data_IF_547535092089
#
_entry.id   IF_547535092089
#
_cell.length_a   1.000
_cell.length_b   1.000
_cell.length_c   1.000
_cell.angle_alpha   90.00
_cell.angle_beta   90.00
_cell.angle_gamma   90.00
#
_symmetry.space_group_name_H-M   'P 1'
#
loop_
_entity.id
_entity.type
_entity.pdbx_description
1 polymer ?
#
# COMPACT_ATOMS: atom_id res chain seq x y z
N UNK A 1 19.72 6.98 -61.20
CA UNK A 1 19.82 6.28 -59.94
C UNK A 1 19.40 6.38 -57.82
N UNK A 2 18.65 5.68 -57.74
CA UNK A 2 17.55 5.55 -56.66
C UNK A 2 18.72 5.65 -55.13
N UNK A 3 18.25 6.84 -54.70
CA UNK A 3 18.54 7.05 -53.32
C UNK A 3 18.04 6.52 -52.70
N UNK A 4 18.98 5.15 -52.13
CA UNK A 4 18.06 4.17 -51.00
C UNK A 4 18.54 5.61 -49.43
N UNK A 5 17.05 5.34 -49.15
CA UNK A 5 16.70 5.88 -47.77
C UNK A 5 17.63 5.32 -46.36
N UNK A 6 18.80 5.51 -45.90
CA UNK A 6 18.56 4.89 -44.75
C UNK A 6 17.76 4.38 -43.94
N UNK A 7 17.81 2.79 -43.47
CA UNK A 7 17.08 2.43 -42.31
C UNK A 7 16.89 3.45 -41.26
N UNK A 8 17.49 4.00 -40.93
CA UNK A 8 18.03 4.93 -39.63
C UNK A 8 16.82 5.76 -39.50
N UNK A 9 16.58 6.54 -41.08
CA UNK A 9 15.52 7.67 -41.87
C UNK A 9 14.61 6.99 -41.37
N UNK A 10 13.87 6.04 -41.83
CA UNK A 10 12.53 5.24 -41.99
C UNK A 10 12.00 5.26 -40.21
N UNK A 11 13.37 4.73 -39.47
CA UNK A 11 13.07 4.41 -38.39
C UNK A 11 12.62 6.02 -37.62
N UNK A 12 13.40 6.74 -37.48
CA UNK A 12 13.60 8.27 -36.90
C UNK A 12 11.53 9.04 -37.66
N UNK A 13 11.08 8.44 -38.86
CA UNK A 13 10.15 8.95 -38.98
C UNK A 13 8.80 8.10 -38.74
N UNK A 14 9.15 6.81 -38.62
CA UNK A 14 8.32 5.93 -38.17
C UNK A 14 7.79 6.06 -36.58
N UNK A 15 9.08 6.46 -35.39
CA UNK A 15 8.59 6.85 -34.18
C UNK A 15 7.92 8.19 -34.23
N UNK A 16 8.41 9.66 -35.02
CA UNK A 16 7.92 10.99 -35.29
C UNK A 16 6.21 10.59 -35.41
N UNK A 17 5.72 9.86 -36.51
CA UNK A 17 4.77 9.29 -36.46
C UNK A 17 3.91 8.78 -35.71
N UNK A 18 4.34 7.92 -35.26
CA UNK A 18 3.51 6.98 -33.78
C UNK A 18 3.52 8.10 -32.70
N UNK A 19 4.24 9.14 -32.31
CA UNK A 19 3.97 9.77 -31.31
C UNK A 19 3.25 11.45 -31.33
N UNK A 20 3.08 11.31 -33.28
CA UNK A 20 1.69 12.32 -33.15
C UNK A 20 0.80 11.95 -33.86
N UNK A 21 0.34 10.26 -33.45
CA UNK A 21 -0.82 9.58 -33.32
C UNK A 21 -1.40 9.44 -32.00
N UNK A 22 -0.34 9.12 -31.15
CA UNK A 22 -0.55 9.41 -30.09
C UNK A 22 -0.71 10.38 -28.95
N UNK A 23 -0.52 11.24 -29.66
CA UNK A 23 -0.50 12.43 -28.87
C UNK A 23 -1.97 13.46 -29.41
N UNK A 24 -2.63 12.95 -30.93
CA UNK A 24 -3.69 13.15 -31.01
C UNK A 24 -4.60 12.58 -30.49
N UNK A 25 -4.72 10.93 -30.38
CA UNK A 25 -5.30 10.00 -29.61
C UNK A 25 -5.40 10.28 -28.39
N UNK A 26 -4.56 11.07 -27.61
CA UNK A 26 -4.91 11.66 -26.40
C UNK A 26 -5.47 12.94 -26.15
N UNK A 27 -5.34 13.76 -26.81
CA UNK A 27 -5.97 15.09 -27.07
C UNK A 27 -8.03 14.72 -27.83
N UNK A 28 -7.96 13.64 -28.15
CA UNK A 28 -9.30 13.09 -29.21
C UNK A 28 -10.14 12.07 -27.84
N UNK A 29 -9.13 11.68 -26.96
CA UNK A 29 -9.88 11.12 -25.49
C UNK A 29 -10.10 11.84 -24.74
N UNK A 30 -9.51 12.57 -24.10
CA UNK A 30 -9.84 13.69 -23.33
C UNK A 30 -10.87 14.20 -23.04
N UNK A 31 -12.83 13.74 -22.38
CA UNK A 31 -13.84 14.16 -22.23
C UNK A 31 -13.28 15.57 -21.71
N UNK A 32 -13.77 17.18 -21.72
CA UNK A 32 -13.70 17.93 -20.87
C UNK A 32 -14.52 17.91 -19.60
N UNK A 33 -13.45 17.63 -18.58
CA UNK A 33 -14.19 17.97 -17.47
C UNK A 33 -15.43 19.17 -17.51
N UNK A 34 -16.49 18.65 -16.81
CA UNK A 34 -17.65 19.64 -16.62
C UNK A 34 -17.00 20.47 -15.14
N UNK A 35 -16.92 21.94 -15.82
CA UNK A 35 -16.96 22.38 -15.01
C UNK A 35 -17.96 22.96 -14.37
N UNK A 36 -18.86 22.11 -13.75
CA UNK A 36 -20.12 22.48 -13.20
C UNK A 36 -20.47 23.63 -12.16
N UNK A 37 -20.07 25.15 -12.44
CA UNK A 37 -20.70 25.68 -11.51
C UNK A 37 -22.28 25.64 -10.77
N UNK A 38 -22.55 24.89 -9.64
CA UNK A 38 -23.50 24.75 -8.95
C UNK A 38 -23.92 26.15 -8.54
N UNK A 39 -24.26 27.81 -9.25
CA UNK A 39 -25.20 28.74 -8.46
C UNK A 39 -26.36 27.65 -8.04
N UNK A 40 -26.71 28.17 -6.68
CA UNK A 40 -28.00 27.55 -6.59
C UNK A 40 -28.93 28.69 -6.23
N UNK A 41 -30.25 28.42 -7.03
CA UNK A 41 -31.39 29.55 -6.90
C UNK A 41 -31.39 30.34 -6.02
N UNK A 42 -32.09 31.54 -5.65
CA UNK A 42 -32.13 32.80 -4.47
C UNK A 42 -33.73 31.48 -4.07
N UNK A 43 -33.63 31.22 -2.42
CA UNK A 43 -34.34 31.08 -1.80
C UNK A 43 -35.49 32.07 -1.36
N UNK A 44 -36.62 31.78 -2.10
CA UNK A 44 -37.52 32.86 -1.20
C UNK A 44 -38.21 32.74 0.12
N UNK A 45 -37.16 33.79 0.87
CA UNK A 45 -37.63 33.72 2.34
C UNK A 45 -39.64 33.66 2.57
N UNK A 46 -39.89 32.84 3.13
CA UNK A 46 -41.40 32.97 3.52
C UNK A 46 -40.97 33.45 5.24
N UNK A 47 -41.11 34.19 5.49
CA UNK A 47 -40.98 35.14 7.15
C UNK A 47 -42.38 34.27 7.79
N UNK A 48 -41.82 33.20 8.43
CA UNK A 48 -42.93 32.80 9.44
C UNK A 48 -42.27 33.16 11.00
N UNK A 49 -42.84 34.24 11.78
CA UNK A 49 -42.04 34.28 12.81
C UNK A 49 -42.77 33.45 14.09
N UNK A 50 -41.64 32.12 14.40
CA UNK A 50 -42.42 31.81 15.67
C UNK A 50 -41.19 32.36 16.85
N UNK A 51 -42.09 32.62 17.77
CA UNK A 51 -41.33 32.86 19.14
C UNK A 51 -41.24 31.50 19.88
N UNK A 52 -39.47 31.70 20.10
CA UNK A 52 -38.89 30.80 20.49
C UNK A 52 -38.35 31.00 21.79
N UNK A 53 -38.40 30.89 23.09
CA UNK A 53 -37.53 30.93 24.10
C UNK A 53 -36.30 30.50 23.76
N UNK A 54 -34.95 30.94 24.68
CA UNK A 54 -34.05 30.73 24.29
C UNK A 54 -33.65 29.32 25.82
N UNK A 55 -33.30 28.56 24.99
CA UNK A 55 -32.81 27.02 25.67
C UNK A 55 -31.25 26.76 26.03
N UNK A 56 -30.51 27.20 27.08
CA UNK A 56 -29.54 26.63 26.91
C UNK A 56 -29.26 25.05 26.69
N UNK A 57 -28.35 25.01 25.83
CA UNK A 57 -28.01 23.56 25.79
C UNK A 57 -26.38 23.31 25.34
N UNK A 58 -25.85 22.80 26.70
CA UNK A 58 -24.52 22.48 26.77
C UNK A 58 -24.26 21.66 26.12
N UNK A 59 -23.67 21.36 25.00
CA UNK A 59 -22.76 20.01 24.19
C UNK A 59 -21.99 19.25 25.04
N UNK A 60 -22.07 18.39 25.37
CA UNK A 60 -21.18 17.42 26.33
C UNK A 60 -19.82 17.31 25.05
N UNK A 61 -18.44 17.51 25.35
CA UNK A 61 -17.36 17.49 23.98
C UNK A 61 -17.18 15.56 24.89
N UNK A 62 -17.71 15.30 23.96
CA UNK A 62 -16.68 14.00 23.99
C UNK A 62 -15.69 13.86 23.09
N UNK A 63 -14.24 13.90 24.30
CA UNK A 63 -12.82 13.49 24.18
C UNK A 63 -12.92 12.03 23.64
N UNK A 64 -12.75 11.86 21.80
CA UNK A 64 -13.17 9.90 21.81
C UNK A 64 -11.25 10.49 22.09
N UNK A 65 -10.85 9.16 22.65
CA UNK A 65 -9.64 8.81 23.11
C UNK A 65 -9.45 7.73 21.68
N UNK A 66 -8.72 7.52 20.70
CA UNK A 66 -8.80 6.73 19.04
C UNK A 66 -8.52 5.56 20.19
N UNK A 67 -9.76 4.63 20.40
CA UNK A 67 -9.28 3.53 21.08
C UNK A 67 -9.26 2.23 19.52
N UNK A 68 -7.86 1.49 19.61
CA UNK A 68 -7.93 0.93 18.42
C UNK A 68 -9.17 -0.29 18.35
N UNK A 69 -9.33 -1.03 17.02
CA UNK A 69 -10.18 -1.45 17.28
C UNK A 69 -9.95 -2.99 18.08
N UNK A 70 -11.24 -4.03 18.28
CA UNK A 70 -10.73 -5.04 19.12
C UNK A 70 -9.87 -5.91 18.54
N UNK A 71 -8.90 -6.48 18.99
CA UNK A 71 -8.00 -7.70 18.56
C UNK A 71 -7.06 -7.01 17.45
N UNK A 72 -7.19 -5.86 17.42
CA UNK A 72 -5.72 -4.51 16.60
C UNK A 72 -4.19 -5.15 18.33
N UNK A 73 -3.41 -5.05 17.52
CA UNK A 73 -1.98 -4.58 18.39
C UNK A 73 -1.50 -3.25 17.78
N UNK A 74 -1.34 -2.45 19.11
CA UNK A 74 -0.08 -1.41 18.62
C UNK A 74 1.58 -1.93 17.79
N UNK A 75 1.40 -1.19 17.15
CA UNK A 75 2.86 -1.30 16.72
C UNK A 75 3.79 0.09 17.36
N UNK A 76 5.07 -0.35 17.21
CA UNK A 76 6.16 0.47 17.85
C UNK A 76 5.85 1.94 16.99
N UNK A 77 5.78 2.78 17.87
CA UNK A 77 6.24 4.34 16.88
C UNK A 77 6.93 5.49 17.63
N UNK A 78 7.27 6.65 17.11
CA UNK A 78 7.50 7.38 17.94
C UNK A 78 6.79 8.88 16.97
N UNK A 79 5.62 9.76 18.01
CA UNK A 79 4.55 10.53 17.37
C UNK A 79 5.51 11.76 16.54
N UNK A 80 6.28 12.44 17.78
CA UNK A 80 7.11 13.49 17.53
C UNK A 80 7.86 13.26 15.56
N UNK A 81 8.27 12.45 15.15
CA UNK A 81 9.11 11.89 14.38
C UNK A 81 8.62 11.12 13.57
N UNK A 82 6.89 11.24 13.63
CA UNK A 82 6.10 10.67 12.78
C UNK A 82 6.79 9.07 11.74
N UNK A 83 7.33 8.35 12.80
CA UNK A 83 7.93 7.28 12.31
C UNK A 83 7.17 5.80 12.82
N UNK A 84 6.83 5.20 12.09
CA UNK A 84 6.45 3.69 12.52
C UNK A 84 7.57 2.85 12.62
N UNK A 85 7.65 1.72 13.32
CA UNK A 85 8.69 0.89 13.42
C UNK A 85 8.48 -0.97 12.83
N UNK A 86 8.42 -1.25 12.00
CA UNK A 86 7.73 -2.82 12.05
C UNK A 86 9.30 -3.57 12.53
N UNK A 87 9.15 -4.81 13.30
CA UNK A 87 10.16 -5.50 13.81
C UNK A 87 9.47 -6.95 13.07
N UNK A 88 10.03 -7.42 11.88
CA UNK A 88 9.87 -8.62 10.75
C UNK A 88 10.87 -9.29 10.73
N UNK A 89 10.63 -10.74 11.10
CA UNK A 89 11.45 -11.61 10.95
C UNK A 89 10.57 -12.91 10.35
N UNK A 90 11.46 -13.89 9.69
CA UNK A 90 11.14 -15.00 9.26
C UNK A 90 11.59 -15.74 10.16
N UNK A 91 10.47 -17.28 10.32
CA UNK A 91 11.10 -17.59 11.45
C UNK A 91 10.87 -19.14 11.47
N UNK A 92 11.83 -19.74 11.53
CA UNK A 92 11.96 -21.36 11.52
C UNK A 92 10.81 -22.00 12.53
N UNK A 93 9.56 -21.85 11.93
CA UNK A 93 8.73 -22.85 12.73
C UNK A 93 7.57 -23.67 11.59
N UNK A 94 6.52 -23.93 11.81
CA UNK A 94 5.73 -24.91 11.41
C UNK A 94 5.74 -24.45 9.80
N UNK A 95 5.17 -23.08 9.55
CA UNK A 95 4.96 -22.49 8.45
C UNK A 95 6.42 -22.14 7.79
N UNK A 96 6.82 -22.37 6.69
CA UNK A 96 7.62 -22.14 5.83
C UNK A 96 7.25 -20.85 5.12
N UNK A 97 8.22 -20.20 4.76
CA UNK A 97 8.48 -18.92 4.22
C UNK A 97 7.16 -17.80 4.54
N UNK A 98 7.27 -17.54 5.93
CA UNK A 98 6.41 -16.67 6.78
C UNK A 98 7.08 -15.25 7.38
N UNK A 99 6.35 -14.05 7.33
CA UNK A 99 6.95 -13.18 8.44
C UNK A 99 5.84 -13.27 9.95
N UNK A 100 6.99 -12.90 10.57
CA UNK A 100 6.46 -13.02 12.27
C UNK A 100 5.35 -14.17 12.25
N UNK A 101 5.86 -15.62 12.06
CA UNK A 101 4.48 -16.57 12.02
C UNK A 101 3.36 -16.67 11.20
N UNK A 102 3.25 -15.81 10.34
CA UNK A 102 2.28 -15.24 9.35
C UNK A 102 2.31 -15.55 7.76
N UNK A 103 1.33 -15.74 7.18
CA UNK A 103 1.83 -15.87 5.75
C UNK A 103 0.23 -15.62 5.19
N UNK A 104 0.08 -15.75 3.90
CA UNK A 104 -1.10 -15.25 2.97
C UNK A 104 -2.11 -14.28 3.05
N UNK A 105 -1.20 -13.33 3.86
CA UNK A 105 -2.14 -12.07 3.88
C UNK A 105 -2.22 -11.63 5.20
N UNK A 106 -2.02 -13.03 5.82
CA UNK A 106 -2.92 -12.83 7.12
C UNK A 106 -2.39 -11.76 8.34
N UNK A 107 -1.19 -11.39 8.27
CA UNK A 107 -0.80 -10.02 8.84
C UNK A 107 -1.04 -8.58 8.14
N UNK A 108 -2.14 -7.78 8.71
CA UNK A 108 -2.27 -6.69 8.19
C UNK A 108 -1.89 -5.38 9.05
N UNK A 109 -0.62 -4.78 8.33
CA UNK A 109 -0.37 -3.66 8.98
C UNK A 109 -0.75 -2.01 8.73
N UNK A 110 -1.55 -1.80 9.79
CA UNK A 110 -2.23 -0.21 9.70
C UNK A 110 -1.23 0.70 9.71
N UNK A 111 -1.24 2.03 8.97
CA UNK A 111 -0.20 3.05 8.90
C UNK A 111 -0.46 4.60 8.78
N UNK A 112 -0.23 5.33 9.62
CA UNK A 112 -1.07 6.89 9.08
C UNK A 112 -0.23 7.18 8.01
N UNK A 113 -1.00 7.50 7.24
CA UNK A 113 -0.63 8.32 5.92
C UNK A 113 0.50 9.56 5.67
N UNK A 114 1.73 9.14 5.22
CA UNK A 114 2.71 10.13 5.12
C UNK A 114 3.33 10.32 6.44
N UNK A 115 3.65 9.08 6.90
CA UNK A 115 4.12 8.41 8.25
C UNK A 115 5.63 7.89 7.45
N UNK A 116 6.55 7.69 8.15
CA UNK A 116 7.83 7.29 7.54
C UNK A 116 7.77 6.03 8.49
N UNK A 117 8.19 4.68 7.53
CA UNK A 117 7.92 3.05 7.90
C UNK A 117 9.32 2.89 8.04
N UNK A 118 9.92 2.32 9.20
CA UNK A 118 11.33 1.81 9.42
C UNK A 118 11.41 0.61 9.33
N UNK A 119 11.51 -0.79 8.42
CA UNK A 119 11.47 -1.63 8.64
C UNK A 119 12.71 -2.38 9.44
N UNK A 120 12.51 -3.24 10.22
CA UNK A 120 13.57 -4.01 11.10
C UNK A 120 13.55 -5.31 10.96
N UNK A 121 14.43 -5.97 9.17
CA UNK A 121 14.52 -7.04 9.30
C UNK A 121 15.78 -7.87 9.69
N UNK A 122 14.95 -9.08 10.50
CA UNK A 122 15.87 -10.28 10.98
C UNK A 122 15.51 -11.59 9.95
N UNK A 123 16.55 -12.86 9.69
CA UNK A 123 16.13 -13.89 9.15
C UNK A 123 16.56 -14.91 9.65
N UNK A 124 15.83 -15.57 10.68
CA UNK A 124 15.69 -16.74 11.51
C UNK A 124 15.78 -18.56 10.72
N UNK A 125 14.88 -18.15 9.48
CA UNK A 125 14.96 -19.28 9.01
C UNK A 125 16.64 -19.83 8.13
N UNK A 126 16.70 -21.08 7.92
CA UNK A 126 17.90 -21.90 7.22
C UNK A 126 18.03 -20.81 5.84
N UNK A 127 17.27 -20.73 5.11
CA UNK A 127 17.39 -19.95 3.72
C UNK A 127 17.65 -18.83 3.86
N UNK A 128 18.05 -18.33 2.45
CA UNK A 128 18.16 -16.54 2.28
C UNK A 128 16.94 -16.10 2.30
N UNK A 129 16.36 -14.99 3.12
CA UNK A 129 14.78 -14.21 2.60
C UNK A 129 15.25 -12.73 2.46
N UNK A 130 14.33 -12.10 1.70
CA UNK A 130 14.44 -10.77 1.99
C UNK A 130 13.28 -9.71 1.84
N UNK A 131 12.93 -8.59 2.25
CA UNK A 131 12.02 -8.35 2.45
C UNK A 131 11.56 -7.03 1.39
N UNK A 132 10.83 -6.71 0.64
CA UNK A 132 10.15 -5.90 -0.32
C UNK A 132 9.07 -5.27 0.11
N UNK A 133 8.90 -3.41 -0.32
CA UNK A 133 7.49 -3.06 0.00
C UNK A 133 7.11 -2.97 -1.55
N UNK A 134 6.12 -3.21 -1.94
CA UNK A 134 5.52 -3.29 -2.98
C UNK A 134 4.03 -2.42 -3.27
N UNK A 135 3.73 -1.40 -3.99
CA UNK A 135 2.42 -0.48 -4.21
C UNK A 135 1.53 -1.77 -4.84
N UNK A 136 0.71 -2.03 -4.35
CA UNK A 136 -0.46 -3.20 -4.77
C UNK A 136 -1.59 -2.41 -5.63
N UNK A 137 -1.86 -2.81 -6.75
CA UNK A 137 -2.85 -2.39 -7.83
C UNK A 137 -3.81 -3.96 -7.99
N UNK A 138 -3.71 -4.84 -7.28
CA UNK A 138 -4.62 -5.94 -6.92
C UNK A 138 -5.42 -6.11 -6.02
N UNK A 139 -6.33 -7.08 -5.77
CA UNK A 139 -7.61 -7.22 -4.54
C UNK A 139 -6.22 -7.99 -3.54
N UNK A 140 -5.20 -9.26 -4.60
CA UNK A 140 -4.26 -10.61 -4.13
C UNK A 140 -3.14 -9.94 -4.28
N UNK A 141 -2.23 -10.51 -3.92
CA UNK A 141 -0.99 -10.14 -4.60
C UNK A 141 -0.66 -12.14 -5.02
N UNK A 142 -0.81 -11.66 -7.14
CA UNK A 142 -0.72 -13.34 -7.34
C UNK A 142 1.19 -12.89 -7.69
N UNK A 143 1.70 -14.53 -7.87
CA UNK A 143 3.00 -14.40 -8.46
C UNK A 143 3.81 -13.52 -9.18
N UNK A 144 2.82 -13.51 -10.65
CA UNK A 144 2.98 -11.90 -11.33
C UNK A 144 3.58 -10.74 -11.09
N UNK A 145 3.56 -10.30 -9.84
CA UNK A 145 3.47 -9.09 -8.99
C UNK A 145 4.18 -8.68 -8.58
N UNK A 146 5.96 -9.32 -8.72
CA UNK A 146 7.04 -8.59 -9.20
C UNK A 146 7.45 -8.16 -10.58
N UNK A 147 6.96 -7.71 -11.04
CA UNK A 147 7.49 -7.00 -12.00
C UNK A 147 8.07 -5.42 -11.35
N UNK A 148 9.22 -6.02 -11.23
CA UNK A 148 10.68 -4.74 -10.33
C UNK A 148 9.94 -2.96 -10.08
N UNK A 149 9.23 -2.92 -11.45
CA UNK A 149 8.56 -1.06 -11.56
C UNK A 149 8.07 -1.03 -10.28
N UNK A 150 7.13 -1.83 -9.58
CA UNK A 150 6.01 -1.27 -8.35
C UNK A 150 6.70 -1.57 -6.98
N UNK A 151 8.09 -2.03 -7.32
CA UNK A 151 8.59 -1.87 -5.45
C UNK A 151 9.41 -0.82 -4.81
N UNK A 152 8.95 -0.61 -4.06
CA UNK A 152 9.13 0.83 -3.75
C UNK A 152 10.27 0.32 -2.56
N UNK A 153 10.24 -0.42 -2.19
CA UNK A 153 11.35 -0.37 -0.63
C UNK A 153 11.82 -2.08 -0.60
N UNK A 154 13.27 -1.85 -0.84
CA UNK A 154 13.83 -3.12 -0.83
C UNK A 154 14.79 -3.16 1.13
N UNK A 155 15.11 -4.43 1.65
CA UNK A 155 15.65 -4.63 3.02
C UNK A 155 16.65 -5.68 2.47
N UNK A 156 17.58 -5.77 3.14
CA UNK A 156 18.85 -6.70 2.88
C UNK A 156 19.32 -6.82 1.22
N UNK A 157 18.78 -6.67 0.33
CA UNK A 157 18.99 -6.48 -0.82
C UNK A 157 18.56 -5.09 -1.61
N UNK A 158 19.24 -5.28 -3.09
CA UNK A 158 18.78 -4.12 -4.05
C UNK A 158 17.56 -4.41 -5.07
N UNK A 159 17.38 -3.15 -6.08
CA UNK A 159 16.70 -3.58 -6.90
C UNK A 159 17.20 -4.13 -8.37
N UNK A 160 18.72 -4.73 -8.24
CA UNK A 160 18.86 -5.76 -9.31
C UNK A 160 19.14 -7.02 -8.75
N UNK A 161 19.43 -6.94 -7.65
CA UNK A 161 19.42 -8.51 -7.19
C UNK A 161 18.32 -9.22 -5.85
N UNK A 162 16.83 -8.96 -6.07
CA UNK A 162 15.74 -8.76 -5.04
C UNK A 162 15.34 -10.64 -5.52
N UNK A 163 15.38 -10.89 -6.75
CA UNK A 163 15.02 -11.95 -7.39
C UNK A 163 15.19 -13.06 -6.58
N UNK A 164 17.05 -13.09 -6.94
CA UNK A 164 17.70 -14.56 -6.68
C UNK A 164 18.73 -14.31 -5.06
N UNK A 165 18.51 -13.30 -4.28
CA UNK A 165 19.72 -12.90 -3.31
C UNK A 165 18.62 -12.69 -2.14
N UNK A 166 19.29 -12.67 -0.58
CA UNK A 166 18.59 -12.45 0.31
C UNK A 166 19.87 -12.19 1.38
N UNK A 167 19.22 -12.21 2.89
CA UNK A 167 20.28 -12.11 3.99
C UNK A 167 20.16 -13.42 4.55
N UNK A 168 21.37 -13.68 5.02
CA UNK A 168 21.70 -15.48 5.44
C UNK A 168 20.63 -15.42 7.17
N UNK A 169 20.78 -16.69 7.17
CA UNK A 169 20.30 -17.11 8.92
C UNK A 169 20.66 -16.11 9.74
N UNK A 170 20.02 -15.86 10.56
CA UNK A 170 21.11 -14.91 11.71
C UNK A 170 21.33 -13.26 11.98
N UNK A 171 21.12 -12.94 10.03
CA UNK A 171 21.24 -11.50 9.72
C UNK A 171 20.34 -10.61 9.81
N UNK A 172 20.72 -9.30 10.06
CA UNK A 172 19.60 -8.09 10.14
C UNK A 172 19.63 -7.38 8.92
N UNK A 173 18.94 -6.72 8.28
CA UNK A 173 18.76 -5.64 7.55
C UNK A 173 17.75 -4.43 7.80
N UNK A 174 18.15 -3.24 7.78
CA UNK A 174 16.71 -2.34 7.91
C UNK A 174 16.53 -1.69 6.82
N UNK A 175 15.31 -1.01 6.25
CA UNK A 175 15.31 0.10 5.38
C UNK A 175 13.81 0.86 5.61
N UNK A 176 13.86 2.21 5.28
CA UNK A 176 12.77 2.68 5.35
C UNK A 176 11.85 3.53 4.17
N UNK A 177 10.83 3.64 4.46
CA UNK A 177 10.13 4.50 3.11
C UNK A 177 9.27 5.62 3.72
N UNK A 178 8.32 6.76 3.19
CA UNK A 178 7.41 7.65 3.65
C UNK A 178 6.08 6.67 2.73
N UNK A 179 5.19 6.32 2.96
CA UNK A 179 4.26 5.88 2.55
C UNK A 179 3.04 7.08 2.23
N UNK A 180 2.65 7.44 0.65
CA UNK A 180 1.78 7.65 0.31
C UNK A 180 0.07 6.83 0.58
N UNK A 181 -1.02 7.80 0.84
CA UNK A 181 -2.24 6.93 1.65
C UNK A 181 -2.41 6.09 0.01
N UNK A 182 -2.86 4.37 0.26
CA UNK A 182 -2.84 3.39 -0.38
C UNK A 182 -2.62 2.01 0.15
N UNK A 183 -2.64 1.15 -0.76
CA UNK A 183 -2.68 -0.40 -0.06
C UNK A 183 -0.90 -0.90 -0.82
N UNK A 184 -0.30 -1.45 -0.68
CA UNK A 184 0.80 -2.28 -0.10
C UNK A 184 1.06 -3.83 0.34
N UNK A 185 1.53 -4.45 -0.36
CA UNK A 185 2.08 -5.57 0.01
C UNK A 185 3.44 -5.60 0.82
N UNK A 186 3.75 -6.44 1.62
CA UNK A 186 5.17 -6.59 2.15
C UNK A 186 5.22 -8.21 1.64
N UNK A 187 6.16 -7.97 0.84
CA UNK A 187 6.89 -9.97 0.62
C UNK A 187 7.91 -10.18 0.90
N UNK A 188 8.28 -11.47 0.62
CA UNK A 188 9.84 -11.70 0.18
C UNK A 188 9.78 -12.16 -1.18
N UNK A 189 10.93 -10.88 -1.94
CA UNK A 189 11.64 -10.86 -3.25
C UNK A 189 11.82 -12.22 -3.86
N UNK A 190 12.75 -12.97 -2.79
CA UNK A 190 13.31 -14.46 -3.85
C UNK A 190 12.25 -15.15 -4.67
N UNK A 191 12.71 -15.51 -5.19
CA UNK A 191 11.70 -16.23 -6.65
C UNK A 191 11.03 -17.32 -5.89
N UNK A 192 10.10 -17.72 -6.53
CA UNK A 192 8.47 -18.67 -5.80
C UNK A 192 8.24 -18.79 -4.13
N UNK A 193 8.88 -17.40 -3.22
CA UNK A 193 8.52 -17.16 -2.09
C UNK A 193 7.23 -16.55 -1.53
N UNK A 194 7.39 -15.35 -2.16
CA UNK A 194 5.77 -15.05 -1.72
C UNK A 194 4.31 -16.00 -2.81
N UNK A 195 5.04 -16.26 -3.91
CA UNK A 195 3.64 -17.11 -4.67
C UNK A 195 3.23 -18.32 -3.71
N UNK A 196 4.23 -18.59 -2.09
CA UNK A 196 4.70 -19.60 -1.58
C UNK A 196 3.75 -19.12 -0.16
N UNK A 197 3.13 -18.24 -0.39
CA UNK A 197 2.86 -17.26 0.67
C UNK A 197 3.42 -16.22 2.15
N UNK A 198 4.69 -16.03 1.36
CA UNK A 198 5.33 -15.10 1.81
C UNK A 198 5.34 -13.49 2.08
N UNK A 199 4.02 -13.10 2.20
CA UNK A 199 3.97 -11.77 2.18
C UNK A 199 2.54 -11.65 3.32
N UNK A 200 2.02 -10.71 3.31
CA UNK A 200 1.21 -9.26 4.01
C UNK A 200 0.95 -8.33 3.69
N UNK A 201 0.36 -7.44 3.86
CA UNK A 201 -0.51 -6.30 3.74
C UNK A 201 0.11 -4.88 4.41
N UNK A 202 -0.08 -4.07 3.85
CA UNK A 202 -0.12 -2.83 4.89
C UNK A 202 -1.22 -1.96 4.33
N UNK A 203 -2.30 -1.64 4.81
CA UNK A 203 -3.14 -0.25 4.84
C UNK A 203 -2.50 1.26 5.11
N UNK A 204 -2.66 1.97 3.95
CA UNK A 204 -2.15 3.47 4.57
C UNK A 204 -2.78 4.68 3.91
N UNK A 205 -3.59 5.06 5.35
CA UNK A 205 -4.25 5.80 5.79
C UNK A 205 -4.41 7.50 6.48
N UNK A 206 -5.01 8.44 6.07
CA UNK A 206 -5.37 9.29 6.63
C UNK A 206 -6.28 9.21 7.93
N UNK A 207 -7.04 8.27 7.67
CA UNK A 207 -8.25 7.24 8.73
C UNK A 207 -7.38 6.42 9.99
N UNK A 208 -6.55 6.46 9.66
CA UNK A 208 -5.58 5.81 10.49
C UNK A 208 -4.89 6.75 11.63
N UNK A 209 -5.04 6.85 12.29
CA UNK A 209 -4.42 7.92 14.17
C UNK A 209 -3.37 7.76 14.58
N UNK A 210 -3.10 6.41 14.79
CA UNK A 210 -2.11 5.50 15.75
C UNK A 210 -1.75 4.15 14.56
N UNK A 211 -0.08 3.62 14.20
CA UNK A 211 -0.53 2.78 13.83
C UNK A 211 -0.45 1.34 14.55
N UNK A 212 -0.86 0.11 13.63
CA UNK A 212 -1.34 -1.29 14.53
C UNK A 212 -1.18 -1.98 13.08
N UNK A 213 -1.04 -3.30 14.42
CA UNK A 213 -1.61 -4.51 13.33
C UNK A 213 -2.92 -5.52 14.04
N UNK A 214 -3.23 -6.03 12.46
CA UNK A 214 -4.10 -7.33 13.41
C UNK A 214 -3.63 -8.26 12.52
N UNK A 215 -3.84 -9.78 12.98
CA UNK A 215 -3.54 -10.76 12.23
C UNK A 215 -5.32 -11.61 12.31
N UNK A 216 -5.37 -11.94 10.98
CA UNK A 216 -6.61 -11.88 10.28
C UNK A 216 -6.56 -13.97 10.05
N UNK A 217 -6.96 -14.21 11.19
CA UNK A 217 -7.23 -16.24 11.09
C UNK A 217 -8.36 -16.29 10.08
N UNK A 218 -8.35 -16.50 9.05
CA UNK A 218 -9.54 -17.52 8.50
C UNK A 218 -9.99 -18.86 9.82
N UNK A 219 -10.38 -18.04 10.57
CA UNK A 219 -11.25 -19.78 11.21
C UNK A 219 -12.23 -19.91 10.33
N UNK A 220 -12.28 -20.97 9.25
CA UNK A 220 -13.60 -21.47 8.81
C UNK A 220 -14.14 -22.02 9.78
N UNK A 221 -15.08 -21.05 10.51
CA UNK A 221 -16.61 -21.37 11.36
C UNK A 221 -16.97 -22.82 10.28
N UNK A 222 -16.69 -24.13 10.92
CA UNK A 222 -17.48 -24.82 10.48
C UNK A 222 -18.42 -25.09 10.91
N UNK A 223 -20.10 -24.68 10.30
CA UNK A 223 -21.02 -24.64 10.30
C UNK A 223 -21.52 -26.37 10.90
N UNK A 224 -21.59 -26.73 11.79
CA UNK A 224 -21.90 -27.84 12.48
C UNK A 224 -23.35 -27.99 12.23
N UNK A 225 -23.67 -28.65 10.69
CA UNK A 225 -24.82 -29.10 10.24
C UNK A 225 -25.38 -29.84 11.25
N UNK A 226 -26.86 -29.27 11.94
CA UNK A 226 -28.03 -30.35 12.71
C UNK A 226 -28.74 -31.71 12.61
#
# INVERSE_FOLDING_TARGET
MNKAVSTSVVIVVAIALILVAVAGYYLATRSPIPEGTTTLPPSTVTTMTQTTTPVTTTTPVTTTTSALPPGAMPLPYNPSTKTVYLYISTWDNATLYNFNGTSDGELHLFIPAGWKVCVIYTNFEAIDHNFIIVKNTTAVPSCSIIPSSNIILYVGVSSSNYFDSGIASGASATGSIVLSPGYYWFACGYEDHAESGMWGVIECSSSITQPYYEVTNEEIEEEEEE
#
